data_IF_328980893994
#
_entry.id   IF_328980893994
#
_cell.length_a   1.000
_cell.length_b   1.000
_cell.length_c   1.000
_cell.angle_alpha   90.00
_cell.angle_beta   90.00
_cell.angle_gamma   90.00
#
_symmetry.space_group_name_H-M   'P 1'
#
loop_
_entity.id
_entity.type
_entity.pdbx_description
1 polymer ?
#
# COMPACT_ATOMS: atom_id res chain seq x y z
N UNK A 1 73.03 1.88 -21.10
CA UNK A 1 71.55 2.38 -21.43
C UNK A 1 70.61 0.70 -21.02
N UNK A 2 69.87 1.07 -20.54
CA UNK A 2 69.12 -0.06 -20.05
C UNK A 2 67.83 -0.33 -20.61
N UNK A 3 68.00 -1.22 -21.19
CA UNK A 3 66.32 -1.51 -22.01
C UNK A 3 65.16 -2.18 -20.89
N UNK A 4 64.25 -0.86 -20.85
CA UNK A 4 63.59 -0.74 -19.95
C UNK A 4 62.84 -2.17 -20.58
N UNK A 5 62.23 -3.17 -19.58
CA UNK A 5 61.37 -4.10 -19.58
C UNK A 5 59.74 -3.75 -20.22
N UNK A 6 59.65 -3.72 -21.40
CA UNK A 6 58.02 -2.85 -21.45
C UNK A 6 57.05 -3.82 -21.00
N UNK A 7 57.33 -5.19 -21.45
CA UNK A 7 56.23 -6.16 -20.82
C UNK A 7 56.10 -6.56 -19.52
N UNK A 8 56.47 -5.86 -18.18
CA UNK A 8 56.53 -5.23 -17.21
C UNK A 8 55.98 -4.38 -17.08
N UNK A 9 56.07 -3.27 -17.72
CA UNK A 9 55.12 -1.86 -17.30
C UNK A 9 53.98 -2.18 -17.92
N UNK A 10 53.95 -2.79 -18.71
CA UNK A 10 52.47 -3.35 -19.29
C UNK A 10 51.61 -4.16 -18.87
N UNK A 11 51.93 -4.95 -17.47
CA UNK A 11 51.80 -5.89 -17.08
C UNK A 11 51.18 -5.04 -15.33
N UNK A 12 52.22 -4.10 -14.59
CA UNK A 12 51.72 -3.57 -14.03
C UNK A 12 50.75 -2.22 -14.89
N UNK A 13 50.64 -1.91 -15.56
CA UNK A 13 49.43 -0.69 -15.75
C UNK A 13 48.16 -1.56 -16.01
N UNK A 14 48.70 -3.10 -16.53
CA UNK A 14 47.35 -3.43 -16.75
C UNK A 14 46.55 -4.25 -15.50
N UNK A 15 46.95 -4.07 -14.53
CA UNK A 15 46.46 -4.86 -13.40
C UNK A 15 45.98 -3.31 -12.24
N UNK A 16 46.96 -2.58 -12.22
CA UNK A 16 46.02 -1.36 -11.71
C UNK A 16 45.05 -0.38 -12.66
N UNK A 17 44.65 -1.28 -13.69
CA UNK A 17 43.60 -0.41 -14.11
C UNK A 17 41.99 -1.57 -13.94
N UNK A 18 42.93 -2.77 -14.23
CA UNK A 18 41.87 -3.51 -13.20
C UNK A 18 41.41 -3.50 -12.36
N UNK A 19 42.54 -3.55 -11.39
CA UNK A 19 42.06 -3.21 -9.93
C UNK A 19 41.16 -2.04 -9.45
N UNK A 20 41.50 -0.90 -10.40
CA UNK A 20 40.63 0.30 -10.20
C UNK A 20 39.03 0.52 -10.89
N UNK A 21 39.06 -0.44 -11.99
CA UNK A 21 37.92 -0.74 -12.83
C UNK A 21 36.52 -1.57 -11.68
N UNK A 22 36.87 -2.73 -11.20
CA UNK A 22 36.40 -3.16 -10.20
C UNK A 22 36.03 -2.84 -8.59
N UNK A 23 37.15 -1.45 -8.17
CA UNK A 23 36.80 -1.19 -7.06
C UNK A 23 35.39 0.37 -7.39
N UNK A 24 35.33 0.40 -8.85
CA UNK A 24 34.86 1.50 -9.35
C UNK A 24 33.04 0.57 -9.30
N UNK A 25 33.12 -0.57 -9.39
CA UNK A 25 32.21 -1.48 -9.71
C UNK A 25 31.14 -1.89 -8.79
N UNK A 26 31.54 -1.47 -7.77
CA UNK A 26 31.05 -1.57 -6.16
C UNK A 26 29.38 -0.86 -6.93
N UNK A 27 28.49 -1.28 -6.29
CA UNK A 27 27.34 -0.34 -6.33
C UNK A 27 27.24 0.48 -4.95
N UNK A 28 27.42 1.96 -5.45
CA UNK A 28 27.50 3.11 -4.27
C UNK A 28 26.19 2.11 -3.83
N UNK A 29 26.10 2.36 -2.60
CA UNK A 29 24.84 2.24 -2.14
C UNK A 29 24.33 4.04 -1.51
N UNK A 30 23.13 4.17 -2.18
CA UNK A 30 22.74 5.29 -2.03
C UNK A 30 22.42 5.80 -0.38
N UNK A 31 23.46 7.14 0.28
CA UNK A 31 23.03 7.32 1.46
C UNK A 31 22.91 8.92 1.25
N UNK A 32 22.13 9.13 2.19
CA UNK A 32 21.48 10.38 2.54
C UNK A 32 23.05 11.32 3.69
N UNK A 33 23.50 12.01 2.66
CA UNK A 33 24.74 12.92 3.48
C UNK A 33 25.91 12.07 3.75
N UNK A 34 25.42 10.59 3.80
CA UNK A 34 26.71 10.09 4.15
C UNK A 34 26.44 8.81 5.42
N UNK A 35 25.43 8.89 6.23
CA UNK A 35 24.78 8.39 7.27
C UNK A 35 24.06 7.81 7.24
N UNK A 36 22.74 7.41 6.88
CA UNK A 36 22.25 6.49 6.28
C UNK A 36 21.83 5.92 5.14
N UNK A 37 21.46 4.69 4.91
CA UNK A 37 20.85 4.21 3.21
C UNK A 37 20.44 3.97 3.04
N UNK A 38 19.89 4.99 1.76
CA UNK A 38 18.34 5.38 1.27
C UNK A 38 17.96 3.95 0.81
N UNK A 39 16.91 3.37 1.37
CA UNK A 39 15.94 2.38 0.28
C UNK A 39 14.62 3.24 -0.40
N UNK A 40 14.81 2.48 -1.27
CA UNK A 40 14.18 2.65 -2.73
C UNK A 40 12.72 2.39 -2.25
N UNK A 41 11.34 2.98 -1.70
CA UNK A 41 10.66 2.67 -1.13
C UNK A 41 9.03 3.33 -2.02
N UNK A 42 8.56 2.44 -2.67
CA UNK A 42 7.21 2.62 -3.66
C UNK A 42 6.08 3.36 -3.13
N UNK A 43 5.63 4.57 -3.33
CA UNK A 43 4.45 5.53 -2.74
C UNK A 43 3.38 4.49 -3.54
N UNK A 44 1.97 4.34 -2.64
CA UNK A 44 1.31 3.58 -2.62
C UNK A 44 0.37 4.36 -4.45
N UNK A 45 -0.27 4.12 -5.48
CA UNK A 45 -0.55 4.13 -6.20
C UNK A 45 -2.55 3.44 -6.06
N UNK A 46 -2.58 4.55 -6.48
CA UNK A 46 -4.43 3.87 -6.70
C UNK A 46 -5.08 4.82 -8.02
N UNK A 47 -5.72 3.82 -8.82
CA UNK A 47 -6.02 4.18 -10.19
C UNK A 47 -7.77 4.34 -10.03
N UNK A 48 -8.37 3.64 -8.85
CA UNK A 48 -9.92 3.84 -8.86
C UNK A 48 -9.90 4.92 -7.33
N UNK A 49 -10.69 5.83 -7.07
CA UNK A 49 -10.94 6.72 -5.92
C UNK A 49 -12.11 4.88 -4.57
N UNK A 50 -11.41 5.41 -3.91
CA UNK A 50 -12.24 4.58 -2.96
C UNK A 50 -13.42 5.32 -2.40
N UNK A 51 -14.61 4.77 -2.57
CA UNK A 51 -16.18 4.88 -2.03
C UNK A 51 -16.91 4.16 -1.05
N UNK A 52 -17.55 5.17 -0.42
CA UNK A 52 -17.88 4.00 0.86
C UNK A 52 -18.60 3.33 0.73
N UNK A 53 -18.86 2.02 1.60
CA UNK A 53 -20.00 1.18 1.36
C UNK A 53 -21.08 1.67 0.78
N UNK A 54 -22.17 0.91 0.22
CA UNK A 54 -23.40 1.62 -0.15
C UNK A 54 -23.68 2.71 -1.33
N UNK A 55 -22.12 3.02 -1.85
CA UNK A 55 -22.93 4.30 -2.77
C UNK A 55 -22.66 3.26 -4.26
N UNK A 56 -22.46 1.97 -4.44
CA UNK A 56 -22.77 1.09 -5.59
C UNK A 56 -21.47 1.36 -6.44
N UNK A 57 -20.78 2.61 -6.71
CA UNK A 57 -19.54 2.62 -7.52
C UNK A 57 -19.80 3.85 -7.34
N UNK A 58 -18.09 4.27 -8.14
CA UNK A 58 -17.70 5.63 -8.08
C UNK A 58 -18.28 6.26 -8.76
N UNK A 59 -18.87 5.77 -10.16
CA UNK A 59 -20.04 6.58 -11.29
C UNK A 59 -20.84 7.10 -9.86
N UNK A 60 -22.18 6.43 -9.55
CA UNK A 60 -23.39 6.67 -8.64
C UNK A 60 -22.88 7.37 -7.65
N UNK A 61 -21.75 7.73 -7.16
CA UNK A 61 -21.00 8.53 -6.31
C UNK A 61 -21.45 9.95 -6.70
N UNK A 62 -20.40 9.67 -7.90
CA UNK A 62 -19.98 11.09 -8.37
C UNK A 62 -21.40 11.95 -9.06
N UNK A 63 -22.67 11.05 -9.77
CA UNK A 63 -23.85 11.68 -10.02
C UNK A 63 -24.78 12.27 -9.01
N UNK A 64 -24.88 11.45 -8.05
CA UNK A 64 -25.53 11.91 -6.74
C UNK A 64 -25.10 12.43 -5.41
N UNK A 65 -23.74 12.44 -5.45
CA UNK A 65 -23.52 13.54 -4.21
C UNK A 65 -23.24 15.15 -4.60
N UNK A 66 -23.59 15.55 -3.62
CA UNK A 66 -23.53 17.06 -3.50
C UNK A 66 -22.50 17.49 -2.77
N UNK A 67 -21.59 16.95 -2.03
CA UNK A 67 -20.41 17.38 -1.84
C UNK A 67 -21.09 18.09 -0.24
N UNK A 68 -22.11 17.73 0.54
CA UNK A 68 -22.71 18.05 1.91
C UNK A 68 -21.84 18.07 3.07
N UNK A 69 -20.87 16.66 2.98
CA UNK A 69 -19.74 16.50 4.20
C UNK A 69 -20.64 15.94 5.19
N UNK A 70 -21.47 15.67 5.39
CA UNK A 70 -22.18 14.98 6.22
C UNK A 70 -21.78 13.83 6.65
N UNK A 71 -21.55 12.82 5.54
CA UNK A 71 -21.34 11.50 6.12
C UNK A 71 -19.91 11.81 6.20
N UNK A 72 -18.56 12.92 6.00
CA UNK A 72 -17.63 12.77 6.79
C UNK A 72 -17.66 13.13 7.82
N UNK A 73 -18.69 14.31 8.14
CA UNK A 73 -18.96 14.45 9.69
C UNK A 73 -19.42 13.42 10.72
N UNK A 74 -20.24 12.84 9.95
CA UNK A 74 -20.73 11.44 10.66
C UNK A 74 -19.57 9.86 10.79
N UNK A 75 -18.51 10.11 10.07
CA UNK A 75 -17.32 8.95 10.12
C UNK A 75 -17.03 9.51 11.56
N UNK A 76 -17.10 8.07 12.41
CA UNK A 76 -16.37 7.97 13.71
C UNK A 76 -14.91 7.67 13.97
N UNK A 77 -14.79 7.01 12.50
CA UNK A 77 -13.12 6.60 12.17
C UNK A 77 -12.40 7.57 11.30
N UNK A 78 -12.93 8.61 11.09
CA UNK A 78 -11.68 9.65 10.10
C UNK A 78 -10.97 8.59 8.75
N UNK A 79 -11.78 8.59 7.93
CA UNK A 79 -11.68 7.62 7.46
C UNK A 79 -12.14 8.43 6.09
N UNK A 80 -13.14 9.06 5.96
CA UNK A 80 -13.90 9.86 4.88
C UNK A 80 -12.98 11.49 5.11
N UNK A 81 -12.81 11.22 3.57
CA UNK A 81 -12.01 12.94 3.66
C UNK A 81 -12.70 13.39 2.17
N UNK A 82 -12.72 14.97 2.34
CA UNK A 82 -13.05 15.58 0.99
C UNK A 82 -11.98 15.69 -0.30
N UNK A 83 -12.41 14.94 -1.73
CA UNK A 83 -11.55 14.82 -2.77
C UNK A 83 -11.09 15.82 -2.85
N UNK A 84 -9.77 16.15 -3.34
CA UNK A 84 -9.24 17.36 -3.66
C UNK A 84 -8.83 17.32 -5.45
N UNK A 85 -9.64 16.21 -6.09
CA UNK A 85 -9.71 15.80 -7.35
C UNK A 85 -10.67 16.98 -8.08
N UNK A 86 -10.12 17.33 -8.92
CA UNK A 86 -11.06 18.95 -9.60
C UNK A 86 -12.44 18.14 -10.35
N UNK A 87 -12.55 16.92 -10.76
CA UNK A 87 -13.46 16.12 -11.36
C UNK A 87 -14.75 15.75 -10.08
N UNK A 88 -14.11 15.40 -9.17
CA UNK A 88 -14.63 14.84 -7.73
C UNK A 88 -14.51 15.61 -6.52
N UNK A 89 -14.42 17.40 -6.59
CA UNK A 89 -13.95 17.80 -5.74
C UNK A 89 -15.10 18.36 -4.32
N UNK A 90 -14.56 18.18 -3.68
CA UNK A 90 -15.37 17.71 -2.03
C UNK A 90 -16.05 16.30 -2.20
N UNK A 91 -16.12 15.95 -2.68
CA UNK A 91 -16.50 14.91 -2.72
C UNK A 91 -16.19 14.11 -1.58
N UNK A 92 -16.80 12.84 -1.04
CA UNK A 92 -16.15 11.93 0.20
C UNK A 92 -15.29 11.00 -0.32
N UNK A 93 -14.59 10.80 -0.41
CA UNK A 93 -13.09 9.78 -1.02
C UNK A 93 -12.77 9.00 0.57
N UNK A 94 -11.94 8.10 0.31
CA UNK A 94 -12.02 7.05 1.52
C UNK A 94 -10.09 7.15 1.98
N UNK A 95 -9.65 7.61 3.02
CA UNK A 95 -8.07 7.22 3.53
C UNK A 95 -7.97 6.71 4.27
N UNK A 96 -7.52 6.17 4.82
CA UNK A 96 -6.64 5.20 5.47
C UNK A 96 -5.42 5.67 6.42
N UNK A 97 -4.84 7.26 6.39
CA UNK A 97 -4.14 7.53 6.49
C UNK A 97 -4.12 7.49 8.20
N UNK A 98 -5.75 8.05 8.78
CA UNK A 98 -5.56 8.15 10.02
C UNK A 98 -6.32 6.97 10.68
N UNK A 99 -7.40 6.15 10.06
CA UNK A 99 -7.52 5.16 10.55
C UNK A 99 -8.49 4.21 9.35
N UNK A 100 -9.21 3.09 9.61
CA UNK A 100 -10.11 2.32 9.01
C UNK A 100 -11.46 2.04 9.00
N UNK A 101 -12.00 1.54 7.86
CA UNK A 101 -13.63 1.71 7.89
C UNK A 101 -14.14 0.28 8.87
N UNK A 102 -14.69 0.26 10.01
CA UNK A 102 -15.00 -0.82 10.92
C UNK A 102 -15.99 -1.42 9.86
N UNK A 103 -16.28 -3.08 9.77
CA UNK A 103 -17.20 -3.59 8.90
C UNK A 103 -19.03 -3.52 9.91
N UNK A 104 -18.95 -3.20 11.29
CA UNK A 104 -20.12 -2.93 12.01
C UNK A 104 -20.84 -1.51 11.83
N UNK A 105 -19.65 -0.72 11.20
CA UNK A 105 -20.20 0.87 11.06
C UNK A 105 -20.92 1.86 9.61
N UNK A 106 -22.39 1.96 9.92
CA UNK A 106 -23.07 2.54 9.24
C UNK A 106 -23.24 3.38 8.56
N UNK A 107 -22.22 4.22 9.55
CA UNK A 107 -23.21 6.06 9.88
C UNK A 107 -22.86 7.06 8.80
N UNK A 108 -22.27 6.74 8.18
CA UNK A 108 -22.07 6.92 6.32
C UNK A 108 -23.34 7.17 5.39
N UNK A 109 -23.68 5.90 5.50
CA UNK A 109 -25.29 5.75 4.77
C UNK A 109 -26.38 6.54 5.36
N UNK A 110 -26.68 6.42 6.77
CA UNK A 110 -27.65 7.02 7.77
C UNK A 110 -27.45 8.35 7.65
N UNK A 111 -26.26 8.63 7.42
CA UNK A 111 -26.34 10.25 6.97
C UNK A 111 -26.42 11.27 5.50
N UNK A 112 -26.35 10.21 4.95
CA UNK A 112 -26.52 10.86 3.34
C UNK A 112 -27.40 11.08 2.82
N UNK A 113 -28.56 12.46 2.96
CA UNK A 113 -30.02 12.95 2.47
C UNK A 113 -29.73 12.61 0.95
N UNK A 114 -29.00 12.73 -0.13
CA UNK A 114 -28.80 12.74 -1.13
C UNK A 114 -29.02 10.87 -1.99
N UNK A 115 -29.11 10.04 -1.10
CA UNK A 115 -28.89 8.99 -1.33
C UNK A 115 -27.74 8.57 -2.44
N UNK A 116 -26.57 9.13 -2.54
CA UNK A 116 -25.67 8.66 -3.07
C UNK A 116 -24.71 7.85 -2.42
N UNK A 117 -25.00 7.31 -0.99
CA UNK A 117 -24.71 6.27 0.05
C UNK A 117 -26.08 6.13 0.36
N UNK A 118 -26.65 4.60 -0.42
CA UNK A 118 -28.01 3.93 0.21
C UNK A 118 -27.43 3.21 1.59
N UNK A 119 -28.60 3.80 2.76
CA UNK A 119 -28.58 2.85 3.73
C UNK A 119 -28.25 1.42 3.56
N UNK A 120 -27.48 1.13 4.49
CA UNK A 120 -26.95 -0.47 4.30
C UNK A 120 -27.28 -0.95 5.48
N UNK A 121 -27.83 -1.93 6.42
CA UNK A 121 -27.59 -2.78 7.33
C UNK A 121 -26.17 -3.36 7.32
N UNK A 122 -25.55 -3.44 8.94
CA UNK A 122 -24.66 -4.19 9.49
C UNK A 122 -24.08 -5.40 8.32
N UNK A 123 -24.79 -6.41 7.91
CA UNK A 123 -24.91 -7.78 7.45
C UNK A 123 -24.67 -6.88 6.20
N UNK A 124 -25.00 -6.67 5.20
CA UNK A 124 -25.16 -5.91 3.99
C UNK A 124 -23.54 -5.72 3.90
N UNK A 125 -23.15 -4.68 4.79
CA UNK A 125 -21.59 -4.09 4.63
C UNK A 125 -20.50 -4.76 4.81
N UNK A 126 -20.67 -5.90 5.59
CA UNK A 126 -19.79 -7.44 5.69
C UNK A 126 -19.82 -8.35 4.43
N UNK A 127 -21.03 -8.00 3.28
CA UNK A 127 -20.44 -8.84 1.99
C UNK A 127 -20.07 -7.56 0.96
N UNK A 128 -20.41 -6.22 1.18
CA UNK A 128 -20.09 -5.27 -0.17
C UNK A 128 -18.34 -5.38 -0.01
N UNK A 129 -17.86 -5.52 -0.89
CA UNK A 129 -16.60 -5.19 -1.37
C UNK A 129 -16.43 -3.96 -2.16
N UNK A 130 -16.12 -3.02 -0.91
CA UNK A 130 -15.74 -1.54 -1.91
C UNK A 130 -14.03 -1.38 -2.75
N UNK A 131 -13.41 -2.49 -2.45
CA UNK A 131 -12.18 -2.61 -3.01
C UNK A 131 -11.19 -3.63 -2.44
N UNK A 132 -9.71 -3.95 -3.28
CA UNK A 132 -9.29 -5.01 -2.33
C UNK A 132 -7.71 -4.67 -2.25
N UNK A 133 -7.46 -5.73 -1.11
CA UNK A 133 -5.69 -5.05 -0.81
C UNK A 133 -4.80 -5.27 -1.90
N UNK A 134 -3.67 -4.24 -1.53
CA UNK A 134 -2.94 -4.95 -2.94
C UNK A 134 -1.19 -5.04 -2.08
N UNK A 135 -0.41 -5.65 -2.46
CA UNK A 135 0.68 -6.01 -1.58
C UNK A 135 1.87 -5.01 -2.45
N UNK A 136 2.84 -4.19 -1.80
CA UNK A 136 4.07 -3.55 -2.17
C UNK A 136 5.21 -4.61 -1.60
N UNK A 137 5.89 -5.30 -2.15
CA UNK A 137 6.83 -6.14 -1.42
C UNK A 137 8.06 -5.11 -1.10
N UNK A 138 8.48 -4.06 -2.02
CA UNK A 138 9.74 -3.32 -1.80
C UNK A 138 9.48 -2.53 -0.20
N UNK A 139 8.22 -2.87 -0.14
CA UNK A 139 7.80 -2.05 1.57
C UNK A 139 7.98 -2.92 2.37
N UNK A 140 7.69 -3.87 2.44
CA UNK A 140 7.54 -4.90 3.28
C UNK A 140 7.98 -5.51 4.26
N UNK A 141 8.23 -5.13 5.79
CA UNK A 141 9.40 -5.16 6.40
C UNK A 141 10.30 -6.60 6.36
N UNK A 142 9.27 -7.83 6.59
CA UNK A 142 10.30 -8.97 6.07
C UNK A 142 11.01 -9.43 4.99
N UNK A 143 10.69 -8.37 4.20
CA UNK A 143 11.56 -8.40 3.07
C UNK A 143 12.84 -7.39 2.79
N UNK A 144 11.65 -6.18 3.23
CA UNK A 144 13.76 -5.43 3.75
C UNK A 144 13.94 -5.20 4.96
N UNK A 145 13.33 -5.55 6.06
CA UNK A 145 14.80 -5.78 7.21
C UNK A 145 15.04 -7.15 7.92
N UNK A 146 14.51 -7.94 6.96
CA UNK A 146 14.40 -9.18 7.46
C UNK A 146 13.83 -9.70 8.91
N UNK A 147 12.82 -9.17 9.57
CA UNK A 147 11.86 -9.16 10.85
C UNK A 147 10.39 -9.56 10.39
N UNK A 148 10.28 -9.95 11.29
CA UNK A 148 9.10 -11.16 11.47
C UNK A 148 7.68 -9.97 11.49
N UNK A 149 6.74 -10.41 10.40
CA UNK A 149 5.53 -9.11 10.80
C UNK A 149 4.67 -10.41 10.47
N UNK A 150 3.26 -9.23 10.19
CA UNK A 150 1.96 -10.46 10.47
C UNK A 150 0.90 -9.11 10.71
N UNK A 151 1.22 -8.28 10.45
CA UNK A 151 0.16 -6.90 11.16
C UNK A 151 -0.78 -6.71 10.66
N UNK A 152 -0.60 -7.02 8.76
CA UNK A 152 -1.91 -7.04 8.22
C UNK A 152 -3.19 -8.33 8.34
N UNK A 153 -2.27 -8.90 8.64
CA UNK A 153 -3.93 -10.36 8.61
C UNK A 153 -3.92 -10.45 9.61
N UNK A 154 -2.84 -10.32 11.03
CA UNK A 154 -4.10 -9.99 12.44
C UNK A 154 -4.92 -9.52 12.65
N UNK A 155 -4.85 -8.10 11.35
CA UNK A 155 -6.33 -7.23 12.18
C UNK A 155 -7.47 -7.13 10.74
N UNK A 156 -7.28 -8.49 9.72
CA UNK A 156 -7.91 -8.65 8.56
C UNK A 156 -9.63 -9.09 8.87
N UNK A 157 -10.73 -8.36 9.50
CA UNK A 157 -11.49 -8.96 9.62
C UNK A 157 -11.96 -9.97 8.60
N UNK A 158 -11.74 -9.31 7.59
CA UNK A 158 -12.60 -11.20 6.88
C UNK A 158 -11.54 -12.49 6.99
N UNK A 159 -10.66 -12.30 7.46
CA UNK A 159 -9.30 -13.28 7.24
C UNK A 159 -9.02 -13.35 5.43
N UNK A 160 -9.05 -12.26 5.41
CA UNK A 160 -8.64 -12.33 3.61
C UNK A 160 -7.19 -12.66 3.79
N UNK A 161 -6.40 -11.96 4.44
CA UNK A 161 -4.66 -11.83 4.13
C UNK A 161 -4.07 -13.06 5.90
N UNK A 162 -3.67 -13.75 4.79
CA UNK A 162 -2.87 -15.03 5.44
C UNK A 162 -1.29 -14.89 5.25
N UNK A 163 -0.75 -15.49 5.99
CA UNK A 163 1.07 -15.29 6.39
C UNK A 163 1.09 -16.46 5.50
N UNK A 164 2.28 -17.04 4.66
CA UNK A 164 2.46 -18.03 4.10
C UNK A 164 4.40 -17.57 3.67
N UNK A 165 5.02 -18.89 3.97
CA UNK A 165 6.39 -18.52 3.74
C UNK A 165 6.82 -18.02 2.54
N UNK A 166 7.51 -17.28 2.00
CA UNK A 166 8.42 -16.87 1.33
C UNK A 166 9.06 -17.74 0.03
N UNK A 167 9.26 -18.71 0.87
CA UNK A 167 10.13 -19.94 -0.02
C UNK A 167 9.54 -21.23 0.64
N UNK A 168 9.00 -22.15 0.01
CA UNK A 168 8.52 -23.39 0.89
C UNK A 168 9.94 -24.14 1.56
N UNK A 169 10.58 -24.18 0.73
CA UNK A 169 12.29 -25.05 0.48
C UNK A 169 12.87 -24.55 2.03
N UNK A 170 12.49 -23.71 1.98
CA UNK A 170 13.07 -22.63 3.47
C UNK A 170 12.49 -22.44 4.65
N UNK A 171 12.71 -23.42 5.52
CA UNK A 171 11.81 -23.31 7.13
C UNK A 171 11.84 -21.63 7.85
N UNK A 172 13.34 -21.28 7.73
CA UNK A 172 13.73 -19.95 8.12
C UNK A 172 13.42 -18.72 7.31
N UNK A 173 12.54 -18.84 6.05
CA UNK A 173 12.07 -17.52 5.18
C UNK A 173 11.49 -16.55 6.20
N UNK A 174 10.98 -15.81 5.32
CA UNK A 174 10.36 -14.85 6.15
C UNK A 174 8.80 -14.81 5.57
N UNK A 175 7.85 -14.69 6.41
CA UNK A 175 6.53 -14.91 6.12
C UNK A 175 6.07 -13.50 5.35
N UNK A 176 5.27 -13.69 4.47
CA UNK A 176 4.79 -12.42 3.86
C UNK A 176 3.35 -12.71 3.33
N UNK A 177 2.61 -11.98 3.11
CA UNK A 177 1.04 -11.87 3.39
C UNK A 177 0.77 -12.38 1.92
N UNK A 178 -0.28 -13.53 1.75
CA UNK A 178 -1.27 -13.47 0.68
C UNK A 178 -2.50 -13.09 0.86
N UNK A 179 -2.88 -12.79 -0.32
CA UNK A 179 -4.16 -11.99 -0.01
C UNK A 179 -4.96 -12.47 -1.03
N UNK A 180 -6.18 -12.87 -0.68
CA UNK A 180 -7.36 -13.70 -0.92
C UNK A 180 -8.38 -11.92 -1.29
N UNK A 181 -8.13 -11.36 -2.28
CA UNK A 181 -9.64 -10.85 -3.26
C UNK A 181 -10.72 -11.04 -2.55
N UNK A 182 -11.21 -12.20 -2.94
CA UNK A 182 -12.63 -12.58 -3.16
C UNK A 182 -13.18 -12.57 -1.50
N UNK A 183 -12.58 -12.47 -0.73
CA UNK A 183 -12.92 -11.99 0.68
C UNK A 183 -12.64 -10.82 1.31
N UNK A 184 -11.89 -10.00 0.49
CA UNK A 184 -11.24 -8.46 0.97
C UNK A 184 -12.56 -7.81 0.81
N UNK A 185 -12.80 -7.23 1.70
CA UNK A 185 -13.74 -5.93 2.09
C UNK A 185 -13.30 -4.43 1.46
N UNK A 186 -12.04 -4.08 1.52
CA UNK A 186 -11.30 -2.98 1.44
C UNK A 186 -11.44 -2.38 2.69
N UNK A 187 -11.63 -3.04 3.60
CA UNK A 187 -11.75 -1.87 4.83
C UNK A 187 -10.36 -0.96 5.32
N UNK A 188 -9.56 -1.22 4.72
CA UNK A 188 -8.17 -0.77 4.89
C UNK A 188 -7.75 -0.43 6.57
N UNK A 189 -7.75 -1.76 7.05
CA UNK A 189 -7.14 -1.86 8.57
C UNK A 189 -5.72 -2.31 7.94
N UNK A 190 -5.46 -3.07 7.04
CA UNK A 190 -3.76 -3.88 6.60
C UNK A 190 -3.56 -2.27 6.50
N UNK A 191 -3.98 -1.80 5.56
CA UNK A 191 -2.92 0.07 5.59
C UNK A 191 -2.69 0.58 6.61
N UNK A 192 -3.81 0.87 7.21
CA UNK A 192 -3.74 1.81 8.47
C UNK A 192 -2.74 1.41 9.76
N UNK A 193 -2.65 -0.01 10.02
CA UNK A 193 -1.69 -0.51 10.83
C UNK A 193 -0.48 -1.16 10.18
N UNK A 194 -0.46 -1.14 8.84
CA UNK A 194 1.07 -1.60 8.69
C UNK A 194 2.06 -0.52 9.32
N UNK A 195 3.16 -1.67 9.52
CA UNK A 195 4.16 -0.64 10.60
C UNK A 195 5.16 0.05 9.60
N UNK A 196 4.97 -0.31 8.31
CA UNK A 196 6.38 0.00 6.87
C UNK A 196 6.19 1.74 7.24
N UNK A 197 7.02 2.33 7.07
CA UNK A 197 6.98 3.66 6.91
C UNK A 197 8.36 4.14 5.62
N UNK A 198 8.58 5.29 5.02
CA UNK A 198 7.18 6.00 5.01
C UNK A 198 6.05 5.77 4.37
N UNK A 199 5.69 4.68 3.64
CA UNK A 199 4.25 4.03 3.05
C UNK A 199 4.19 2.90 3.41
N UNK A 200 2.86 2.10 3.61
CA UNK A 200 2.81 1.39 3.85
C UNK A 200 3.13 0.28 3.02
N UNK A 201 3.56 -1.11 3.39
CA UNK A 201 3.38 -1.93 2.50
C UNK A 201 2.04 -2.82 1.80
N UNK A 202 0.88 -2.40 2.00
CA UNK A 202 0.09 -2.53 1.65
C UNK A 202 -1.09 -1.51 1.55
N UNK A 203 -1.54 -1.66 0.57
CA UNK A 203 -2.67 -0.44 0.68
C UNK A 203 -4.14 -1.01 -0.31
N UNK A 204 -5.09 -0.80 -0.53
CA UNK A 204 -6.43 -1.03 -0.67
C UNK A 204 -6.64 -0.07 -2.23
N UNK A 205 -6.94 -1.22 -3.04
CA UNK A 205 -7.46 -0.29 -4.51
C UNK A 205 -9.06 -0.23 -4.60
N UNK A 206 -9.51 0.28 -5.09
CA UNK A 206 -10.90 1.42 -5.41
C UNK A 206 -11.43 -0.23 -6.42
N UNK A 207 -12.84 -0.30 -6.56
CA UNK A 207 -13.65 -1.34 -7.20
C UNK A 207 -14.03 -0.08 -8.31
N UNK A 208 -14.23 -0.10 -9.58
CA UNK A 208 -15.52 1.12 -10.38
C UNK A 208 -16.61 0.68 -9.67
N UNK A 209 -16.86 -0.67 -9.90
CA UNK A 209 -18.20 -1.28 -8.79
C UNK A 209 -18.08 -1.67 -7.82
N UNK A 210 -19.28 -1.38 -7.05
CA UNK A 210 -18.58 -2.54 -5.69
C UNK A 210 -19.28 -3.83 -6.24
N UNK A 211 -18.53 -5.13 -5.33
CA UNK A 211 -18.99 -6.61 -5.53
C UNK A 211 -19.72 -6.75 -4.25
N UNK A 212 -20.53 -7.74 -4.51
CA UNK A 212 -20.85 -8.40 -3.24
C UNK A 212 -20.67 -10.25 -3.30
#
# INVERSE_FOLDING_TARGET
TETVNTARRSFIVGTTIATTTAALAQEKKKVDGGIADIIDKQAPHRDMPLTPAGSLSAQNMTRHCTACQLCVAACPNDVLRPSTSLLTLMQPTMSYERGYCRPECTRCSEACPTGAIKPITVEEKSSIQIGHAVWIKKNCIPITDGKACGNCARHCPTAAITMISSNPDNPSAPMIPAINTERCIGCGACENLCPARPFSAIYVEGHEVHRH
#
